data_IF_526364198045
#
_entry.id   IF_526364198045
#
_cell.length_a   1.000
_cell.length_b   1.000
_cell.length_c   1.000
_cell.angle_alpha   90.00
_cell.angle_beta   90.00
_cell.angle_gamma   90.00
#
_symmetry.space_group_name_H-M   'P 1'
#
loop_
_entity.id
_entity.type
_entity.pdbx_description
1 polymer ?
#
# COMPACT_ATOMS: atom_id res chain seq x y z
N UNK A 1 13.84 14.57 23.90
CA UNK A 1 12.81 13.89 23.98
C UNK A 1 11.72 13.60 22.99
N UNK A 2 10.78 12.39 22.82
CA UNK A 2 10.38 12.29 21.51
C UNK A 2 9.06 12.87 22.03
N UNK A 3 8.17 13.72 20.67
CA UNK A 3 7.42 14.82 20.12
C UNK A 3 5.81 13.79 20.87
N UNK A 4 5.52 14.43 21.82
CA UNK A 4 4.11 13.74 22.39
C UNK A 4 2.76 13.35 21.07
N UNK A 5 2.75 14.48 20.15
CA UNK A 5 1.59 14.28 19.23
C UNK A 5 2.30 13.43 18.47
N UNK A 6 3.34 13.45 17.89
CA UNK A 6 3.90 12.32 17.14
C UNK A 6 3.54 10.70 17.38
N UNK A 7 4.30 10.84 18.90
CA UNK A 7 3.93 9.31 19.33
C UNK A 7 1.85 9.07 19.60
N UNK A 8 0.99 9.77 19.28
CA UNK A 8 -0.02 8.99 19.32
C UNK A 8 -0.48 8.86 17.52
N UNK A 9 0.30 9.40 16.69
CA UNK A 9 -0.26 9.65 15.42
C UNK A 9 0.69 8.04 15.22
N UNK A 10 1.51 7.80 15.92
CA UNK A 10 2.38 6.65 15.33
C UNK A 10 1.29 5.41 15.66
N UNK A 11 1.15 5.52 17.40
CA UNK A 11 0.15 4.31 18.19
C UNK A 11 -0.97 4.53 17.24
N UNK A 12 -1.51 5.08 16.48
CA UNK A 12 -2.99 5.15 15.80
C UNK A 12 -2.80 4.59 14.95
N UNK A 13 -1.21 4.63 13.71
CA UNK A 13 -1.49 4.09 12.51
C UNK A 13 -0.65 2.48 13.25
N UNK A 14 -0.31 2.15 14.02
CA UNK A 14 0.36 0.86 14.48
C UNK A 14 -0.97 0.09 14.88
N UNK A 15 -2.63 0.81 15.31
CA UNK A 15 -3.49 -0.30 15.57
C UNK A 15 -4.22 -0.08 14.95
N UNK A 16 -4.36 0.82 13.52
CA UNK A 16 -5.09 0.40 13.14
C UNK A 16 -5.37 -1.17 12.13
N UNK A 17 -6.65 -1.08 11.69
CA UNK A 17 -6.84 -2.66 11.18
C UNK A 17 -5.85 -3.06 10.17
N UNK A 18 -5.88 -1.61 8.80
CA UNK A 18 -5.08 -1.55 7.81
C UNK A 18 -4.76 -0.26 6.95
N UNK A 19 -4.32 0.22 6.22
CA UNK A 19 -4.21 1.24 5.58
C UNK A 19 -4.66 1.40 4.35
N UNK A 20 -5.09 2.22 4.18
CA UNK A 20 -5.65 2.89 2.44
C UNK A 20 -4.83 3.91 2.18
N UNK A 21 -4.34 3.48 0.98
CA UNK A 21 -3.71 4.74 0.35
C UNK A 21 -4.72 4.64 -1.23
N UNK A 22 -4.67 5.79 -0.89
CA UNK A 22 -5.54 6.92 -2.32
C UNK A 22 -3.88 7.42 -3.24
N UNK A 23 -4.09 6.91 -4.59
CA UNK A 23 -2.72 7.20 -5.13
C UNK A 23 -3.11 8.10 -5.98
N UNK A 24 -1.95 9.12 -6.82
CA UNK A 24 -2.14 9.68 -7.51
C UNK A 24 -1.79 9.03 -9.14
N UNK A 25 -1.32 9.63 -9.73
CA UNK A 25 -0.88 8.92 -11.48
C UNK A 25 0.65 8.81 -11.10
N UNK A 26 0.78 7.13 -11.74
CA UNK A 26 1.72 6.76 -11.91
C UNK A 26 2.90 7.62 -12.29
N UNK A 27 4.12 7.59 -12.27
CA UNK A 27 5.10 8.20 -12.62
C UNK A 27 4.98 7.38 -13.68
N UNK A 28 6.28 8.00 -14.80
CA UNK A 28 7.19 7.35 -15.91
C UNK A 28 8.53 6.19 -15.20
N UNK A 29 7.84 5.21 -15.27
CA UNK A 29 8.77 4.20 -14.28
C UNK A 29 9.64 3.38 -15.16
N UNK A 30 9.94 3.92 -16.44
CA UNK A 30 10.72 2.75 -17.57
C UNK A 30 10.36 1.85 -18.07
N UNK A 31 8.49 1.40 -17.89
CA UNK A 31 8.41 0.36 -18.50
C UNK A 31 6.92 1.51 -18.99
N UNK A 32 6.49 0.26 -20.00
CA UNK A 32 5.28 0.99 -20.94
C UNK A 32 3.86 -0.28 -20.70
N UNK A 33 3.97 -1.43 -19.82
CA UNK A 33 3.13 -2.09 -20.14
C UNK A 33 2.36 -2.10 -18.50
N UNK A 34 1.17 -1.94 -18.88
CA UNK A 34 0.27 -1.87 -17.60
C UNK A 34 0.64 -2.42 -15.98
N UNK A 35 0.81 -4.18 -16.52
CA UNK A 35 0.41 -4.50 -15.20
C UNK A 35 2.12 -4.65 -14.05
N UNK A 36 3.17 -4.25 -15.40
CA UNK A 36 4.18 -3.72 -14.61
C UNK A 36 4.07 -2.28 -14.04
N UNK A 37 3.52 -1.36 -14.87
CA UNK A 37 3.62 -0.25 -13.90
C UNK A 37 2.82 -0.38 -12.39
N UNK A 38 1.51 -1.45 -12.52
CA UNK A 38 0.52 -1.44 -11.27
C UNK A 38 1.24 -2.12 -10.50
N UNK A 39 2.43 -3.49 -10.43
CA UNK A 39 3.03 -4.04 -10.19
C UNK A 39 3.99 -3.12 -9.63
N UNK A 40 4.97 -2.11 -10.11
CA UNK A 40 6.18 -1.41 -9.31
C UNK A 40 5.08 0.10 -8.58
N UNK A 41 3.84 0.35 -8.76
CA UNK A 41 3.62 0.97 -8.13
C UNK A 41 2.80 0.28 -6.72
N UNK A 42 2.51 -0.90 -6.58
CA UNK A 42 2.38 -1.72 -5.46
C UNK A 42 3.38 -2.17 -4.36
N UNK A 43 4.47 -2.01 -5.44
CA UNK A 43 5.72 -2.40 -4.37
C UNK A 43 6.16 -1.18 -4.07
N UNK A 44 6.34 -0.15 -4.43
CA UNK A 44 6.93 1.01 -3.84
C UNK A 44 6.52 2.22 -4.19
N UNK A 45 5.38 2.46 -5.19
CA UNK A 45 4.26 3.37 -5.19
C UNK A 45 5.49 4.87 -5.88
N UNK A 46 6.16 4.22 -7.10
CA UNK A 46 7.20 5.09 -7.60
C UNK A 46 7.67 6.05 -7.26
N UNK A 47 8.24 6.20 -6.39
CA UNK A 47 9.47 6.88 -5.62
C UNK A 47 8.67 8.28 -4.91
N UNK A 48 9.20 8.80 -4.05
CA UNK A 48 9.36 10.24 -3.28
C UNK A 48 8.64 11.46 -3.87
N UNK A 49 8.71 11.69 -5.35
CA UNK A 49 8.23 12.81 -6.10
C UNK A 49 6.46 11.87 -6.45
N UNK A 50 6.15 10.84 -6.26
CA UNK A 50 4.74 10.11 -6.89
C UNK A 50 4.45 9.62 -5.69
N UNK A 51 3.94 8.29 -5.54
CA UNK A 51 3.50 7.81 -4.29
C UNK A 51 4.07 6.89 -3.15
N UNK A 52 5.24 6.91 -3.22
CA UNK A 52 5.85 6.54 -2.14
C UNK A 52 6.17 6.81 -1.00
N UNK A 53 5.82 8.14 -0.96
CA UNK A 53 5.35 8.71 0.29
C UNK A 53 3.96 8.88 1.16
N UNK A 54 3.13 7.71 0.13
CA UNK A 54 1.82 7.75 0.82
C UNK A 54 2.10 6.25 1.12
N UNK A 55 2.66 5.60 2.24
CA UNK A 55 2.91 4.07 2.07
C UNK A 55 3.26 4.26 4.13
N UNK A 56 3.13 3.45 4.51
CA UNK A 56 3.41 3.23 5.77
C UNK A 56 4.22 1.65 5.53
N UNK A 57 5.28 1.39 5.06
CA UNK A 57 5.74 0.16 5.08
C UNK A 57 6.05 -0.94 6.28
N UNK A 58 6.24 -0.16 7.64
CA UNK A 58 6.22 -1.16 8.92
C UNK A 58 4.37 -1.32 9.09
N UNK A 59 4.03 -1.26 8.08
CA UNK A 59 2.31 -1.79 8.40
C UNK A 59 1.70 -3.33 7.54
N UNK A 60 1.51 -4.11 8.48
CA UNK A 60 0.89 -5.52 8.38
C UNK A 60 0.42 -5.72 6.70
N UNK A 61 -0.71 -5.03 6.86
CA UNK A 61 -1.79 -4.42 5.18
C UNK A 61 -1.93 -3.38 4.90
N UNK A 62 -1.60 -3.05 3.50
CA UNK A 62 -1.76 -1.84 3.12
C UNK A 62 -2.65 -2.36 1.40
N UNK A 63 -3.49 -1.46 1.09
CA UNK A 63 -4.69 -1.77 0.34
C UNK A 63 -4.38 -0.25 -0.59
N UNK A 64 -4.33 -0.69 -1.62
CA UNK A 64 -3.46 0.41 -2.63
C UNK A 64 -4.92 0.69 -4.03
N UNK A 65 -5.22 2.13 -3.88
CA UNK A 65 -6.25 2.27 -5.05
C UNK A 65 -5.92 3.43 -5.57
N UNK A 66 -5.63 3.33 -6.81
CA UNK A 66 -4.37 4.12 -7.99
C UNK A 66 -5.79 5.01 -8.89
N UNK A 67 -5.12 6.54 -9.22
CA UNK A 67 -6.31 7.21 -9.95
C UNK A 67 -6.12 6.79 -11.53
N UNK A 68 -5.52 5.87 -11.84
CA UNK A 68 -5.62 4.99 -12.95
C UNK A 68 -6.57 4.00 -13.34
N UNK A 69 -6.77 3.31 -12.24
CA UNK A 69 -7.36 2.40 -12.35
C UNK A 69 -6.52 0.89 -11.53
N UNK A 70 -5.47 1.20 -11.30
CA UNK A 70 -4.78 0.09 -10.74
C UNK A 70 -5.08 -0.27 -8.97
N UNK A 71 -5.56 -1.46 -8.65
CA UNK A 71 -5.62 -1.79 -7.40
C UNK A 71 -4.85 -2.83 -7.19
N UNK A 72 -4.54 -3.04 -5.88
CA UNK A 72 -3.86 -4.11 -5.12
C UNK A 72 -3.24 -4.04 -3.47
N UNK A 73 -2.47 -4.37 -3.55
CA UNK A 73 -1.77 -4.77 -1.74
C UNK A 73 0.01 -4.27 -1.69
N UNK A 74 -0.12 -3.67 -0.80
CA UNK A 74 1.42 -4.25 -0.44
C UNK A 74 0.97 -4.80 1.01
N UNK A 75 2.35 -5.63 1.50
CA UNK A 75 1.92 -6.17 2.61
C UNK A 75 3.54 -6.44 3.63
N UNK A 76 3.11 -6.83 4.76
CA UNK A 76 4.90 -6.71 5.69
C UNK A 76 4.88 -8.03 5.82
N UNK A 77 5.93 -8.82 5.49
CA UNK A 77 6.39 -10.17 5.12
C UNK A 77 6.30 -10.99 6.94
N UNK A 78 6.72 -10.38 7.58
CA UNK A 78 6.86 -11.24 8.85
C UNK A 78 5.50 -10.99 9.62
N UNK A 79 4.54 -10.63 8.92
CA UNK A 79 2.90 -10.50 9.63
C UNK A 79 2.51 -11.51 8.92
N UNK A 80 2.54 -11.86 7.43
CA UNK A 80 1.63 -13.09 6.71
C UNK A 80 2.52 -13.35 5.75
N UNK A 81 2.39 -14.67 5.40
CA UNK A 81 2.87 -15.20 4.10
C UNK A 81 1.74 -14.98 2.99
N UNK A 82 2.31 -15.41 1.75
CA UNK A 82 1.32 -14.68 0.75
C UNK A 82 0.03 -15.44 0.34
N UNK A 83 0.03 -16.84 0.57
CA UNK A 83 -1.45 -17.59 0.29
C UNK A 83 -2.35 -17.06 1.42
N UNK A 84 -2.43 -16.66 2.49
CA UNK A 84 -3.39 -15.67 3.60
C UNK A 84 -3.75 -14.45 3.02
N UNK A 85 -3.40 -13.64 2.08
CA UNK A 85 -2.99 -12.47 2.02
C UNK A 85 -3.63 -12.79 0.47
N UNK A 86 -3.79 -13.58 -0.41
CA UNK A 86 -4.19 -13.43 -1.40
C UNK A 86 -5.32 -14.15 -1.10
N UNK A 87 -5.87 -15.49 0.06
CA UNK A 87 -7.49 -15.49 -0.14
C UNK A 87 -7.85 -14.37 0.74
N UNK A 88 -7.83 -13.69 1.19
CA UNK A 88 -7.78 -12.11 1.86
C UNK A 88 -8.42 -11.15 0.59
N UNK A 89 -7.54 -10.96 -0.49
CA UNK A 89 -7.65 -10.18 -1.22
C UNK A 89 -9.37 -10.71 -2.07
N UNK A 90 -8.68 -11.95 -2.66
CA UNK A 90 -10.07 -12.96 -3.17
C UNK A 90 -11.70 -12.68 -2.29
N UNK A 91 -11.71 -12.73 -1.35
CA UNK A 91 -13.10 -12.73 -0.66
C UNK A 91 -13.14 -11.08 -0.28
N UNK A 92 -12.44 -10.42 -0.20
CA UNK A 92 -12.64 -8.48 -0.80
C UNK A 92 -13.10 -8.55 -2.03
N UNK A 93 -12.39 -9.17 -2.64
CA UNK A 93 -12.93 -9.00 -4.33
C UNK A 93 -14.58 -9.34 -4.79
N UNK A 94 -14.88 -10.94 -4.10
CA UNK A 94 -16.67 -11.44 -4.31
C UNK A 94 -17.21 -10.49 -3.25
N UNK A 95 -17.44 -9.59 -2.73
CA UNK A 95 -18.11 -8.76 -1.63
C UNK A 95 -18.43 -7.36 -2.59
N UNK A 96 -17.40 -6.97 -3.56
CA UNK A 96 -17.65 -5.79 -3.94
C UNK A 96 -18.87 -5.68 -5.15
#
# INVERSE_FOLDING_TARGET
>A
SPDPYNTKLLDVIEKSLFVLCLDGPAPDLGVTDKQSISGLQMVHGGGSRASGGNRWFDKALQLVVGSGGEVGCCYEHCSAEGGPVAYLLDYIYEYM
#
